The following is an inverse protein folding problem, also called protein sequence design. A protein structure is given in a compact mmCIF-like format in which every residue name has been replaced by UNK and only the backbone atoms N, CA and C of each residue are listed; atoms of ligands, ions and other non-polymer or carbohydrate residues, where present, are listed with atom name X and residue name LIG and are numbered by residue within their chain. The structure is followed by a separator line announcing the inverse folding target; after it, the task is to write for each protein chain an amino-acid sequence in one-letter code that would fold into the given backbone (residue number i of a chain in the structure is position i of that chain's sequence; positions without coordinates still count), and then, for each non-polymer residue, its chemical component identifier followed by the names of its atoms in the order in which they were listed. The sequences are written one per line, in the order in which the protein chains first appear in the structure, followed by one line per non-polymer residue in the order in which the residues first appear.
data_IF_855192986270
#
_entry.id   IF_855192986270
#
_cell.length_a   1.000
_cell.length_b   1.000
_cell.length_c   1.000
_cell.angle_alpha   90.00
_cell.angle_beta   90.00
_cell.angle_gamma   90.00
#
_symmetry.space_group_name_H-M   'P 1'
#
loop_
_entity.id
_entity.type
_entity.pdbx_description
1 polymer ?
#
# COMPACT_ATOMS: atom_id res chain seq x y z
N UNK A 1 7.53 -12.36 10.09
CA UNK A 1 6.74 -11.28 9.00
C UNK A 1 5.12 -10.92 10.25
N UNK A 2 5.21 -9.10 10.07
CA UNK A 2 3.90 -9.11 10.76
C UNK A 2 2.86 -9.01 9.85
N UNK A 3 1.92 -9.59 9.77
CA UNK A 3 0.65 -9.51 8.70
C UNK A 3 -0.65 -8.70 9.46
N UNK A 4 -1.05 -7.80 9.07
CA UNK A 4 -1.81 -6.61 9.48
C UNK A 4 -3.07 -6.50 8.87
N UNK A 5 -4.06 -7.33 9.62
CA UNK A 5 -5.28 -7.57 8.54
C UNK A 5 -6.48 -6.70 8.88
N UNK A 6 -6.59 -5.55 10.11
CA UNK A 6 -7.48 -5.28 10.39
C UNK A 6 -7.43 -3.79 10.95
N UNK A 7 -6.35 -2.83 11.49
CA UNK A 7 -6.03 -1.58 12.06
C UNK A 7 -4.88 -0.95 11.07
N UNK A 8 -5.20 0.04 9.84
CA UNK A 8 -4.86 0.57 9.38
C UNK A 8 -5.20 1.67 9.13
N UNK A 9 -4.13 3.08 8.68
CA UNK A 9 -4.47 4.20 9.07
C UNK A 9 -4.10 4.61 7.70
N UNK A 10 -2.79 4.46 7.02
CA UNK A 10 -2.15 5.04 5.37
C UNK A 10 -1.54 3.54 5.04
N UNK A 11 -2.11 3.59 3.65
CA UNK A 11 -2.09 2.31 3.15
C UNK A 11 -0.79 2.91 1.81
N UNK A 12 0.37 2.51 1.06
CA UNK A 12 0.90 2.73 0.44
C UNK A 12 1.26 1.89 -0.89
N UNK A 13 1.18 2.14 -2.07
CA UNK A 13 1.51 1.21 -3.30
C UNK A 13 -0.12 0.40 -3.80
N UNK A 14 -1.05 1.04 -3.26
CA UNK A 14 -1.85 -0.03 -3.74
C UNK A 14 -2.57 0.98 -5.20
N UNK A 15 -2.75 0.22 -6.06
CA UNK A 15 -3.13 0.67 -7.45
C UNK A 15 -4.76 0.85 -7.48
N UNK A 16 -4.94 1.41 -6.76
CA UNK A 16 -6.59 1.22 -6.98
C UNK A 16 -7.20 2.30 -7.81
N UNK A 17 -6.48 3.21 -8.58
CA UNK A 17 -7.17 4.49 -9.43
C UNK A 17 -6.33 3.66 -11.02
N UNK A 18 -5.51 3.55 -11.24
CA UNK A 18 -4.87 2.69 -12.76
C UNK A 18 -4.18 1.52 -12.77
N UNK A 19 -4.73 0.25 -13.69
CA UNK A 19 -3.27 -0.53 -13.79
C UNK A 19 -2.11 -0.32 -13.27
N UNK A 20 -1.34 -1.02 -12.85
CA UNK A 20 0.01 -1.40 -12.60
C UNK A 20 0.27 -1.31 -14.46
N UNK A 21 1.31 -0.59 -14.57
CA UNK A 21 2.30 -0.24 -15.96
C UNK A 21 1.04 0.42 -17.15
N UNK A 22 -0.04 1.10 -16.45
CA UNK A 22 -0.72 1.87 -18.01
C UNK A 22 0.23 3.02 -18.55
N UNK A 23 0.78 3.79 -17.70
CA UNK A 23 1.40 4.49 -17.92
C UNK A 23 3.00 4.28 -17.85
N UNK A 24 3.91 5.28 -18.41
CA UNK A 24 4.82 4.78 -18.80
C UNK A 24 5.78 5.67 -17.27
N UNK A 25 6.98 4.97 -16.95
CA UNK A 25 8.11 5.21 -15.74
C UNK A 25 9.22 5.73 -16.32
N UNK A 26 9.63 6.55 -15.49
CA UNK A 26 11.26 6.74 -15.29
C UNK A 26 11.80 5.94 -14.52
N UNK A 27 12.90 5.96 -14.36
CA UNK A 27 14.01 4.58 -13.63
C UNK A 27 13.74 4.84 -12.26
N UNK A 28 12.91 5.47 -11.26
CA UNK A 28 12.54 6.14 -10.41
C UNK A 28 11.09 6.03 -9.61
N UNK A 29 10.50 5.56 -10.83
CA UNK A 29 8.93 5.04 -10.71
C UNK A 29 8.25 6.52 -10.84
N UNK A 30 8.46 7.62 -11.14
CA UNK A 30 7.54 8.37 -11.54
C UNK A 30 7.10 8.43 -12.82
N UNK A 31 6.07 9.25 -13.02
CA UNK A 31 5.42 9.04 -14.46
C UNK A 31 5.74 9.96 -15.26
N UNK A 32 6.06 9.90 -16.73
CA UNK A 32 6.89 10.68 -17.92
C UNK A 32 5.55 11.30 -18.75
N UNK A 33 5.70 12.29 -18.24
CA UNK A 33 4.92 13.45 -18.30
C UNK A 33 4.73 14.18 -19.65
N UNK A 34 3.84 14.35 -20.52
CA UNK A 34 4.29 15.28 -22.06
C UNK A 34 2.73 16.24 -22.30
N UNK A 35 3.70 17.34 -22.48
CA UNK A 35 2.66 18.67 -23.04
C UNK A 35 1.52 18.72 -23.79
N UNK A 36 -0.03 18.01 -23.47
CA UNK A 36 -0.46 17.70 -24.73
C UNK A 36 -1.42 19.31 -24.98
N UNK A 37 -1.65 19.78 -26.13
CA UNK A 37 -3.06 21.06 -26.36
C UNK A 37 -3.94 20.26 -26.49
N UNK A 38 -4.95 20.59 -25.29
CA UNK A 38 -6.04 20.07 -25.42
C UNK A 38 -7.45 21.17 -25.72
N UNK A 39 -8.19 20.97 -26.72
CA UNK A 39 -9.21 22.00 -26.91
C UNK A 39 -10.52 21.75 -26.33
N UNK A 40 -10.76 22.32 -25.19
CA UNK A 40 -11.68 22.35 -24.40
C UNK A 40 -13.06 23.18 -25.14
N UNK A 41 -14.79 23.05 -25.69
CA UNK A 41 -15.21 23.22 -26.00
C UNK A 41 -16.06 23.80 -25.39
N UNK A 42 -16.60 25.61 -25.49
CA UNK A 42 -17.86 25.57 -24.53
C UNK A 42 -18.69 24.74 -24.71
N UNK A 43 -20.02 25.31 -23.46
CA UNK A 43 -21.43 24.75 -23.77
C UNK A 43 -22.31 25.14 -23.03
N UNK A 44 -23.17 24.89 -24.09
CA UNK A 44 -24.38 26.71 -23.80
C UNK A 44 -25.64 25.59 -22.58
N UNK A 45 -26.38 26.67 -22.14
CA UNK A 45 -27.19 26.32 -20.77
C UNK A 45 -28.07 24.99 -21.07
N UNK A 46 -28.06 24.52 -22.55
CA UNK A 46 -28.98 23.16 -22.66
C UNK A 46 -27.62 22.08 -22.92
N UNK A 47 -26.48 22.82 -22.92
CA UNK A 47 -25.68 21.07 -22.75
C UNK A 47 -24.51 20.78 -24.14
N UNK A 48 -25.00 21.80 -25.11
CA UNK A 48 -24.97 21.66 -26.21
C UNK A 48 -23.52 22.17 -26.52
N UNK A 49 -22.40 21.40 -27.28
CA UNK A 49 -20.98 22.00 -27.60
C UNK A 49 -21.50 23.45 -28.80
N UNK A 50 -20.69 24.27 -28.25
CA UNK A 50 -20.48 26.05 -29.10
C UNK A 50 -19.47 25.20 -30.15
N UNK A 51 -19.60 26.40 -30.64
CA UNK A 51 -18.24 26.65 -31.89
C UNK A 51 -16.90 27.22 -31.28
N UNK A 52 -17.50 27.80 -30.41
CA UNK A 52 -16.07 28.31 -29.09
C UNK A 52 -15.27 27.31 -28.91
N UNK A 53 -13.90 27.38 -28.51
CA UNK A 53 -12.93 26.59 -28.21
C UNK A 53 -11.94 27.26 -27.06
N UNK A 54 -11.26 26.74 -26.37
CA UNK A 54 -10.11 27.10 -25.59
C UNK A 54 -9.33 26.21 -26.23
N UNK A 55 -7.86 26.45 -26.32
CA UNK A 55 -6.76 25.65 -26.09
C UNK A 55 -5.59 25.69 -24.94
N UNK A 56 -5.47 24.30 -24.45
CA UNK A 56 -4.86 25.17 -23.60
C UNK A 56 -3.32 23.75 -23.08
N UNK A 57 -2.15 24.40 -23.45
CA UNK A 57 -1.37 23.05 -22.91
C UNK A 57 -1.45 22.42 -21.17
N UNK A 58 -1.52 21.20 -21.25
CA UNK A 58 -1.94 20.40 -20.06
C UNK A 58 -0.85 19.08 -20.33
N UNK A 59 -0.34 19.00 -18.95
CA UNK A 59 0.98 18.00 -18.58
C UNK A 59 -0.06 16.80 -18.71
N UNK A 60 0.04 15.88 -19.55
CA UNK A 60 -0.59 14.22 -19.29
C UNK A 60 0.60 13.10 -19.11
N UNK A 61 0.32 12.33 -18.33
CA UNK A 61 0.81 10.73 -18.82
C UNK A 61 0.62 10.32 -19.80
N UNK A 62 2.40 10.04 -20.15
CA UNK A 62 2.05 8.81 -21.43
C UNK A 62 2.05 7.24 -21.47
N UNK A 63 1.09 7.24 -22.16
CA UNK A 63 0.54 5.76 -22.28
C UNK A 63 1.38 4.34 -22.61
N UNK A 64 1.59 3.48 -21.84
CA UNK A 64 2.65 2.46 -22.11
C UNK A 64 2.26 2.05 -22.96
N UNK A 65 2.79 2.09 -24.93
CA UNK A 65 2.66 0.91 -25.78
C UNK A 65 2.34 -0.47 -25.64
N UNK A 66 2.89 -1.32 -24.55
CA UNK A 66 2.76 -2.62 -24.10
C UNK A 66 1.51 -2.42 -23.62
N UNK A 67 0.49 -1.90 -23.39
CA UNK A 67 -0.61 -2.09 -22.30
C UNK A 67 -1.50 -2.43 -23.37
N UNK A 68 -2.20 -3.67 -22.61
CA UNK A 68 -3.05 -4.01 -23.48
C UNK A 68 -4.70 -3.89 -22.67
N UNK A 69 -5.54 -2.91 -23.71
CA UNK A 69 -6.87 -2.91 -22.88
C UNK A 69 -8.03 -4.10 -22.96
N UNK A 70 -7.87 -4.97 -23.13
CA UNK A 70 -8.33 -6.20 -23.13
C UNK A 70 -8.36 -6.92 -21.86
N UNK A 71 -7.23 -7.03 -21.47
CA UNK A 71 -6.72 -8.45 -20.28
C UNK A 71 -7.43 -7.61 -19.08
N UNK A 72 -8.20 -8.29 -18.41
CA UNK A 72 -9.04 -7.91 -16.70
C UNK A 72 -8.03 -7.72 -15.86
N UNK A 73 -8.02 -6.32 -15.21
CA UNK A 73 -7.70 -5.92 -13.83
C UNK A 73 -8.32 -6.51 -12.65
N UNK A 74 -7.55 -7.28 -12.13
CA UNK A 74 -7.80 -7.60 -10.80
C UNK A 74 -7.12 -6.75 -9.37
N UNK A 75 -7.53 -5.78 -8.82
CA UNK A 75 -6.98 -5.36 -7.73
C UNK A 75 -5.95 -6.22 -7.00
N UNK A 76 -5.39 -5.30 -6.54
CA UNK A 76 -4.26 -5.93 -5.15
C UNK A 76 -5.14 -6.38 -4.13
N UNK A 77 -6.07 -5.64 -3.78
CA UNK A 77 -6.69 -6.20 -2.49
C UNK A 77 -7.67 -7.21 -2.81
N UNK A 78 -8.12 -8.06 -3.82
CA UNK A 78 -8.34 -8.77 -3.89
C UNK A 78 -7.81 -10.03 -4.39
N UNK A 79 -6.14 -10.22 -4.61
CA UNK A 79 -5.31 -11.07 -4.93
C UNK A 79 -4.57 -11.84 -3.56
N UNK A 80 -4.59 -13.03 -3.19
CA UNK A 80 -3.96 -13.67 -2.45
C UNK A 80 -2.66 -13.69 -2.18
N UNK A 81 -1.95 -13.21 -3.16
CA UNK A 81 -0.41 -12.69 -3.35
C UNK A 81 0.11 -11.76 -2.78
N UNK A 82 -0.95 -10.63 -2.40
CA UNK A 82 -0.44 -9.63 -2.46
C UNK A 82 -0.91 -9.11 -0.39
N UNK A 83 0.07 -9.17 0.19
CA UNK A 83 0.10 -8.62 1.36
C UNK A 83 0.91 -7.33 2.33
N UNK A 84 -0.20 -7.07 3.16
CA UNK A 84 -0.39 -5.67 3.61
C UNK A 84 0.71 -5.64 4.45
N UNK A 85 2.05 -4.98 4.42
CA UNK A 85 2.82 -5.65 5.73
C UNK A 85 3.03 -3.53 6.27
N UNK A 86 3.08 -4.14 7.64
CA UNK A 86 3.37 -2.92 8.64
C UNK A 86 4.98 -2.26 8.64
N UNK A 87 5.01 -1.07 8.06
CA UNK A 87 6.53 -0.44 8.37
C UNK A 87 6.76 0.10 9.41
N UNK A 88 5.72 0.90 10.08
CA UNK A 88 5.88 1.98 10.83
C UNK A 88 4.42 1.64 12.18
N UNK A 89 4.75 1.99 13.44
CA UNK A 89 3.44 2.47 14.12
C UNK A 89 2.60 1.04 14.74
N UNK A 90 1.69 1.23 15.65
CA UNK A 90 1.61 0.19 16.02
C UNK A 90 0.92 -1.24 16.03
N UNK A 91 1.25 -2.12 15.95
CA UNK A 91 1.06 -3.31 15.10
C UNK A 91 1.30 -4.44 16.03
N UNK A 92 -0.03 -5.55 15.91
CA UNK A 92 -0.42 -6.71 16.44
C UNK A 92 0.87 -8.05 15.48
N UNK A 93 1.53 -8.51 16.62
CA UNK A 93 2.71 -9.05 16.28
C UNK A 93 2.50 -10.67 17.22
N UNK A 94 2.39 -11.80 16.09
CA UNK A 94 2.69 -13.37 17.12
C UNK A 94 4.09 -13.05 17.91
N UNK A 95 4.01 -13.46 19.06
CA UNK A 95 5.42 -13.39 19.89
C UNK A 95 5.55 -15.37 20.48
N UNK A 96 6.82 -15.79 20.99
CA UNK A 96 6.64 -16.79 21.77
C UNK A 96 6.60 -16.58 23.14
N UNK A 97 6.36 -17.81 24.11
CA UNK A 97 6.30 -17.41 25.51
C UNK A 97 7.07 -16.70 26.32
N UNK A 98 8.10 -16.15 25.74
CA UNK A 98 9.44 -15.90 26.78
C UNK A 98 9.43 -13.88 26.28
N UNK A 99 8.20 -13.71 25.66
CA UNK A 99 8.19 -12.23 25.21
C UNK A 99 7.50 -11.50 26.09
N UNK A 100 7.87 -10.34 27.03
CA UNK A 100 7.79 -9.77 28.05
C UNK A 100 7.50 -7.73 27.62
N UNK A 101 6.75 -7.01 28.46
CA UNK A 101 6.26 -6.11 27.70
C UNK A 101 7.89 -5.16 28.24
N UNK A 102 8.23 -4.40 27.25
CA UNK A 102 9.07 -3.74 27.15
C UNK A 102 10.57 -4.11 26.33
N UNK A 103 10.34 -5.42 25.65
CA UNK A 103 11.69 -6.43 24.84
C UNK A 103 11.42 -5.54 23.60
N UNK A 104 12.72 -5.29 23.11
CA UNK A 104 12.75 -5.86 21.56
C UNK A 104 12.65 -7.07 21.06
N UNK A 105 11.97 -7.24 19.82
CA UNK A 105 11.59 -8.48 18.75
C UNK A 105 12.88 -8.71 17.61
N UNK A 106 13.21 -9.97 17.51
CA UNK A 106 13.70 -10.32 16.61
C UNK A 106 12.45 -11.60 15.82
N UNK A 107 12.54 -11.17 14.73
CA UNK A 107 11.85 -12.59 13.69
C UNK A 107 12.50 -13.95 13.81
N UNK A 108 12.23 -14.95 14.19
CA UNK A 108 12.58 -16.31 13.73
C UNK A 108 11.14 -17.05 13.29
N UNK A 109 10.99 -17.37 11.89
CA UNK A 109 10.00 -17.89 11.29
C UNK A 109 8.59 -17.29 11.70
N UNK A 110 8.72 -16.09 11.45
CA UNK A 110 7.51 -15.05 11.43
C UNK A 110 7.31 -14.80 12.91
N UNK A 111 7.67 -15.62 13.91
CA UNK A 111 7.39 -15.06 15.49
C UNK A 111 8.30 -14.12 15.98
N UNK A 112 7.86 -13.19 16.60
CA UNK A 112 8.76 -12.27 17.48
C UNK A 112 9.02 -13.33 18.80
N UNK A 113 10.35 -12.90 19.02
CA UNK A 113 10.96 -13.18 20.13
C UNK A 113 12.33 -12.53 20.83
N UNK A 114 12.37 -12.45 21.98
CA UNK A 114 13.18 -11.58 22.73
C UNK A 114 14.33 -11.10 21.92
N UNK A 115 15.01 -9.54 21.94
CA UNK A 115 16.12 -9.68 21.47
C UNK A 115 16.90 -8.34 22.72
N UNK A 116 18.13 -8.13 22.93
CA UNK A 116 18.34 -7.04 23.45
C UNK A 116 18.83 -5.98 22.40
N UNK A 117 18.37 -5.77 21.15
CA UNK A 117 17.63 -4.85 20.46
C UNK A 117 17.18 -5.09 19.31
N UNK A 118 16.31 -4.25 18.81
CA UNK A 118 15.73 -3.61 17.77
C UNK A 118 15.15 -2.83 17.19
N UNK A 119 14.10 -2.83 16.10
CA UNK A 119 13.63 -1.68 15.69
C UNK A 119 12.09 -2.12 15.77
N UNK A 120 11.40 -3.37 16.34
CA UNK A 120 10.21 -3.63 17.05
C UNK A 120 9.80 -4.15 18.27
N UNK A 121 9.40 -2.67 19.53
CA UNK A 121 9.30 -2.83 21.04
C UNK A 121 8.04 -3.38 21.35
N UNK A 122 7.93 -4.10 22.05
CA UNK A 122 6.42 -4.59 22.99
C UNK A 122 6.17 -3.58 23.90
N UNK A 123 5.21 -3.05 23.45
CA UNK A 123 4.01 -2.17 24.48
C UNK A 123 3.41 -3.00 25.40
N UNK A 124 2.34 -4.32 24.85
CA UNK A 124 1.41 -4.71 25.98
C UNK A 124 1.11 -6.31 25.27
N UNK A 125 1.41 -7.42 26.05
CA UNK A 125 0.77 -8.69 25.68
C UNK A 125 -0.93 -8.54 25.84
N UNK A 126 -1.09 -8.73 24.47
CA UNK A 126 -2.68 -9.06 24.66
C UNK A 126 -3.11 -9.70 24.73
N UNK A 127 -2.68 -10.99 23.78
CA UNK A 127 -3.33 -12.33 23.98
C UNK A 127 -1.62 -13.34 24.70
N UNK A 128 -2.41 -13.80 25.81
CA UNK A 128 -1.32 -14.52 26.69
C UNK A 128 -0.82 -15.91 25.55
N UNK A 129 0.43 -16.76 25.70
CA UNK A 129 0.82 -17.56 24.77
C UNK A 129 -0.09 -18.90 24.93
N UNK A 130 -0.64 -19.52 23.98
CA UNK A 130 -1.08 -21.06 24.01
C UNK A 130 -0.49 -21.71 23.31
N UNK A 131 -0.16 -23.37 23.82
CA UNK A 131 0.73 -23.91 23.76
C UNK A 131 -0.06 -24.57 22.13
N UNK A 132 -1.39 -24.77 22.36
CA UNK A 132 -2.55 -25.11 20.93
C UNK A 132 -2.04 -24.36 19.92
N UNK A 133 -1.87 -22.78 20.03
CA UNK A 133 -1.60 -22.31 18.97
C UNK A 133 -0.60 -22.33 18.36
N UNK A 134 0.76 -22.23 19.30
CA UNK A 134 2.29 -22.27 19.02
C UNK A 134 2.27 -20.93 19.40
N UNK A 135 1.68 -19.69 19.17
CA UNK A 135 2.06 -18.43 19.64
C UNK A 135 0.79 -17.68 20.46
N UNK A 136 1.31 -16.47 21.13
CA UNK A 136 0.90 -15.08 22.30
C UNK A 136 0.91 -13.73 21.20
N UNK A 137 0.17 -13.05 21.30
CA UNK A 137 -0.05 -11.66 20.57
C UNK A 137 0.52 -10.82 21.69
N UNK A 138 1.16 -9.84 20.70
CA UNK A 138 1.90 -8.60 21.59
C UNK A 138 1.30 -7.70 20.67
N UNK A 139 0.82 -6.50 20.93
CA UNK A 139 0.56 -4.89 20.81
C UNK A 139 2.45 -4.31 20.48
N UNK A 140 3.17 -4.36 19.57
CA UNK A 140 4.03 -3.61 19.28
C UNK A 140 4.63 -2.24 18.90
N UNK A 141 5.21 -1.60 18.99
CA UNK A 141 5.37 -0.16 18.21
C UNK A 141 6.98 -1.03 17.04
N UNK A 142 6.84 -0.22 15.96
CA UNK A 142 7.95 -0.58 14.79
C UNK A 142 7.91 1.17 14.70
N UNK A 143 9.12 1.25 14.55
CA UNK A 143 10.12 2.52 14.92
C UNK A 143 11.07 2.47 13.45
#
# INVERSE_FOLDING_TARGET
MVLLRKRRVVVLGEASFHWKNRYLTNEFGGLILEPQRIRTYDVDEEGNTLPSYREESVLLPLENPLFDYNEPYVDRKERDEWNIVGMMGQVYVRVNEDVQTGDYLMAINGIGQPSEKGNVKVMKLTKAYNAACGYGIALCFIK
#
